data_IF_668286135007
#
_entry.id   IF_668286135007
#
_cell.length_a   1.000
_cell.length_b   1.000
_cell.length_c   1.000
_cell.angle_alpha   90.00
_cell.angle_beta   90.00
_cell.angle_gamma   90.00
#
_symmetry.space_group_name_H-M   'P 1'
#
loop_
_entity.id
_entity.type
_entity.pdbx_description
1 polymer ?
#
# COMPACT_ATOMS: atom_id res chain seq x y z
N UNK A 1 -0.58 -31.19 -1.67
CA UNK A 1 -0.01 -30.37 -1.09
C UNK A 1 0.90 -29.75 -0.80
N UNK A 2 2.44 -30.17 -0.67
CA UNK A 2 3.25 -29.55 -0.90
C UNK A 2 4.04 -28.54 -2.18
N UNK A 3 3.53 -29.69 -2.92
CA UNK A 3 4.14 -28.86 -4.70
C UNK A 3 2.60 -27.80 -5.12
N UNK A 4 1.44 -27.91 -4.53
CA UNK A 4 0.43 -26.62 -4.54
C UNK A 4 1.15 -25.97 -3.54
N UNK A 5 1.82 -25.48 -2.70
CA UNK A 5 1.85 -24.46 -2.07
C UNK A 5 3.47 -24.21 -2.47
N UNK A 6 4.18 -24.72 -2.78
CA UNK A 6 5.32 -24.17 -3.62
C UNK A 6 5.06 -23.47 -4.71
N UNK A 7 3.86 -24.19 -5.63
CA UNK A 7 3.42 -23.32 -6.33
C UNK A 7 2.59 -21.65 -6.68
N UNK A 8 1.98 -22.22 -5.62
CA UNK A 8 0.89 -21.08 -5.22
C UNK A 8 1.87 -19.50 -4.43
N UNK A 9 2.60 -19.99 -3.69
CA UNK A 9 3.75 -19.04 -2.72
C UNK A 9 5.07 -18.84 -3.24
N UNK A 10 5.56 -19.43 -3.86
CA UNK A 10 6.58 -19.78 -4.72
C UNK A 10 6.64 -18.83 -6.00
N UNK A 11 6.26 -19.91 -7.19
CA UNK A 11 6.19 -19.93 -8.73
C UNK A 11 5.43 -19.07 -8.86
N UNK A 12 3.58 -18.79 -8.72
CA UNK A 12 2.93 -17.49 -8.80
C UNK A 12 3.80 -16.11 -8.72
N UNK A 13 3.93 -15.78 -7.58
CA UNK A 13 4.23 -14.45 -7.11
C UNK A 13 5.80 -14.29 -7.71
N UNK A 14 6.55 -15.07 -8.10
CA UNK A 14 7.68 -14.84 -9.04
C UNK A 14 7.40 -14.68 -10.69
N UNK A 15 6.71 -15.54 -11.34
CA UNK A 15 5.61 -15.51 -12.35
C UNK A 15 5.49 -13.99 -12.44
N UNK A 16 4.54 -13.39 -11.38
CA UNK A 16 4.10 -12.39 -11.61
C UNK A 16 4.96 -10.81 -11.58
N UNK A 17 5.89 -11.04 -10.78
CA UNK A 17 6.85 -10.16 -10.50
C UNK A 17 8.22 -9.80 -11.97
N UNK A 18 8.02 -11.33 -12.66
CA UNK A 18 8.98 -10.64 -13.86
C UNK A 18 7.86 -10.97 -15.00
N UNK A 19 6.80 -10.56 -14.60
CA UNK A 19 5.71 -10.04 -15.91
C UNK A 19 5.60 -8.73 -15.85
N UNK A 20 5.52 -8.72 -14.49
CA UNK A 20 5.38 -6.93 -13.97
C UNK A 20 6.78 -5.75 -14.40
N UNK A 21 7.99 -6.47 -14.36
CA UNK A 21 9.41 -5.89 -14.90
C UNK A 21 9.29 -6.31 -16.07
N UNK A 22 8.62 -7.35 -16.81
CA UNK A 22 8.82 -7.48 -18.50
C UNK A 22 7.80 -6.21 -19.15
N UNK A 23 6.63 -6.32 -18.56
CA UNK A 23 5.88 -4.87 -18.86
C UNK A 23 6.13 -3.73 -18.78
N UNK A 24 6.97 -3.35 -17.35
CA UNK A 24 7.64 -1.92 -17.20
C UNK A 24 8.75 -2.30 -18.30
N UNK A 25 9.75 -2.92 -18.50
CA UNK A 25 10.95 -2.99 -19.91
C UNK A 25 10.04 -2.19 -21.18
N UNK A 26 8.95 -3.46 -21.42
CA UNK A 26 8.67 -3.19 -22.77
C UNK A 26 7.94 -1.66 -22.45
N UNK A 27 7.54 -1.25 -21.61
CA UNK A 27 6.50 0.05 -22.06
C UNK A 27 8.11 1.30 -21.82
N UNK A 28 8.63 0.95 -21.39
CA UNK A 28 10.02 1.90 -21.19
C UNK A 28 10.64 2.04 -22.62
N UNK A 29 10.65 0.61 -23.48
CA UNK A 29 11.03 0.50 -24.98
C UNK A 29 10.24 1.07 -25.75
N UNK A 30 9.06 1.20 -25.53
CA UNK A 30 7.90 1.68 -26.82
C UNK A 30 7.63 3.03 -26.36
N UNK A 31 7.84 3.30 -25.14
CA UNK A 31 7.93 5.21 -24.75
C UNK A 31 8.98 5.67 -24.73
N UNK A 32 9.77 5.87 -25.84
CA UNK A 32 11.26 6.08 -25.76
C UNK A 32 10.77 7.96 -25.44
N UNK A 33 10.92 8.91 -24.94
CA UNK A 33 10.58 10.24 -24.62
C UNK A 33 11.48 10.89 -25.56
N UNK A 34 10.80 11.73 -26.96
CA UNK A 34 11.99 13.09 -27.52
C UNK A 34 12.48 13.48 -26.63
N UNK A 35 13.99 13.65 -26.47
CA UNK A 35 14.26 14.74 -25.53
C UNK A 35 13.84 15.93 -26.10
N UNK A 36 13.68 16.88 -24.68
CA UNK A 36 13.44 18.05 -24.62
C UNK A 36 13.39 18.59 -23.62
N UNK A 37 14.25 19.96 -23.71
CA UNK A 37 14.93 20.31 -22.45
C UNK A 37 13.40 20.67 -21.72
N UNK A 38 12.13 21.40 -21.84
CA UNK A 38 11.72 21.30 -21.14
C UNK A 38 10.79 20.60 -20.49
N UNK A 39 11.02 19.33 -20.52
CA UNK A 39 10.35 18.06 -20.05
C UNK A 39 11.43 18.00 -19.05
N UNK A 40 12.52 18.35 -18.92
CA UNK A 40 13.36 18.30 -17.63
C UNK A 40 13.15 19.22 -16.15
N UNK A 41 12.34 20.24 -16.87
CA UNK A 41 12.16 21.43 -16.06
C UNK A 41 11.11 21.29 -15.13
N UNK A 42 10.92 22.13 -13.67
CA UNK A 42 9.87 22.11 -13.53
C UNK A 42 8.60 22.44 -13.95
N UNK A 43 7.51 21.84 -14.11
CA UNK A 43 6.01 22.46 -14.73
C UNK A 43 5.47 23.83 -13.37
N UNK A 44 6.46 24.85 -13.58
CA UNK A 44 6.02 26.11 -13.27
C UNK A 44 4.89 27.05 -13.72
N UNK A 45 3.63 28.01 -12.84
CA UNK A 45 2.94 28.58 -13.27
C UNK A 45 3.75 29.69 -14.40
N UNK A 46 4.93 29.21 -14.84
CA UNK A 46 5.46 31.03 -15.01
C UNK A 46 6.41 31.55 -14.43
N UNK A 47 6.78 31.20 -13.14
CA UNK A 47 7.85 31.88 -12.08
C UNK A 47 8.96 30.87 -12.09
N UNK A 48 10.07 31.68 -12.39
CA UNK A 48 11.20 30.96 -11.70
C UNK A 48 10.98 30.51 -10.08
N UNK A 49 11.16 29.23 -9.53
CA UNK A 49 11.48 29.08 -8.78
C UNK A 49 12.48 29.46 -7.86
N UNK A 50 12.25 30.34 -6.59
CA UNK A 50 13.19 30.82 -5.92
C UNK A 50 13.72 30.81 -4.66
N UNK A 51 12.15 29.55 -4.29
CA UNK A 51 12.39 29.39 -2.51
C UNK A 51 12.48 27.38 -2.68
N UNK A 52 13.46 27.35 -1.82
CA UNK A 52 13.57 25.64 -1.30
C UNK A 52 12.72 25.61 -1.45
N UNK A 53 12.39 24.01 -1.87
CA UNK A 53 11.40 23.30 -1.92
C UNK A 53 10.77 22.77 -0.58
N UNK A 54 10.25 23.81 0.68
CA UNK A 54 9.79 23.55 2.15
C UNK A 54 8.59 22.53 1.94
N UNK A 55 8.70 21.26 1.14
CA UNK A 55 7.94 20.31 1.70
C UNK A 55 7.76 20.06 2.84
N UNK A 56 7.07 20.96 4.04
CA UNK A 56 6.57 20.29 5.25
C UNK A 56 5.67 18.53 5.00
N UNK A 57 6.53 17.63 5.21
CA UNK A 57 5.70 16.50 5.28
C UNK A 57 4.50 16.41 6.17
N UNK A 58 3.35 17.21 5.30
CA UNK A 58 2.11 17.04 6.44
C UNK A 58 1.88 15.24 6.57
N UNK A 59 2.03 15.07 7.67
CA UNK A 59 1.83 13.35 7.87
C UNK A 59 0.19 13.31 8.31
N UNK A 60 -0.33 14.41 7.69
CA UNK A 60 -1.82 14.28 7.83
C UNK A 60 -2.72 12.90 7.01
N UNK A 61 -1.91 12.78 6.49
CA UNK A 61 -2.04 11.34 5.57
C UNK A 61 -1.60 9.82 6.24
N UNK A 62 -0.85 10.51 7.48
CA UNK A 62 0.05 9.08 8.25
C UNK A 62 -1.54 8.19 8.83
N UNK A 63 -1.98 8.95 9.69
CA UNK A 63 -3.08 7.97 10.27
C UNK A 63 -3.83 7.53 8.98
N UNK A 64 -4.73 7.72 8.15
CA UNK A 64 -5.16 7.68 6.85
C UNK A 64 -4.42 6.16 6.12
N UNK A 65 -2.75 6.44 6.25
CA UNK A 65 -1.87 4.76 5.63
C UNK A 65 -1.63 4.25 6.60
N UNK A 66 -1.94 4.65 7.87
CA UNK A 66 -1.74 2.95 9.37
C UNK A 66 -3.24 2.76 9.09
N UNK A 67 -4.39 2.98 9.24
CA UNK A 67 -5.69 3.09 8.84
C UNK A 67 -5.64 1.62 7.43
N UNK A 68 -5.06 2.28 6.54
CA UNK A 68 -5.25 1.44 5.50
C UNK A 68 -4.10 -0.10 5.58
N UNK A 69 -2.79 -0.05 5.91
CA UNK A 69 -1.63 -0.79 6.28
C UNK A 69 -2.52 -1.87 6.99
N UNK A 70 -3.45 -1.60 8.13
CA UNK A 70 -3.91 -2.33 9.59
C UNK A 70 -5.06 -3.01 8.64
N UNK A 71 -5.85 -2.80 7.72
CA UNK A 71 -7.08 -3.37 7.60
C UNK A 71 -6.65 -4.28 6.36
N UNK A 72 -5.70 -4.38 5.42
CA UNK A 72 -5.15 -5.11 4.41
C UNK A 72 -4.62 -6.62 4.83
N UNK A 73 -3.99 -6.87 6.07
CA UNK A 73 -3.91 -7.77 6.48
C UNK A 73 -5.31 -8.68 6.96
N UNK A 74 -6.28 -7.87 7.73
CA UNK A 74 -7.67 -8.40 7.60
C UNK A 74 -8.54 -8.95 6.45
N UNK A 75 -8.35 -8.17 5.27
CA UNK A 75 -8.61 -8.34 4.48
C UNK A 75 -8.06 -10.00 3.84
N UNK A 76 -7.25 -9.65 3.96
CA UNK A 76 -6.18 -11.19 3.23
C UNK A 76 -6.89 -12.29 4.23
N UNK A 77 -6.86 -12.52 5.23
CA UNK A 77 -7.53 -13.55 6.76
C UNK A 77 -8.79 -13.93 6.38
N UNK A 78 -10.08 -12.49 5.56
CA UNK A 78 -11.07 -12.87 5.22
C UNK A 78 -11.52 -13.91 4.27
N UNK A 79 -10.55 -13.58 3.16
CA UNK A 79 -10.10 -14.42 2.02
C UNK A 79 -9.69 -15.83 2.26
N UNK A 80 -8.95 -15.96 3.01
CA UNK A 80 -8.00 -17.37 3.48
C UNK A 80 -9.08 -18.18 4.00
N UNK A 81 -9.96 -17.47 5.47
CA UNK A 81 -11.16 -18.04 5.75
C UNK A 81 -12.22 -18.63 4.55
N UNK A 82 -12.42 -17.64 3.96
CA UNK A 82 -13.92 -17.88 2.32
C UNK A 82 -12.95 -18.77 2.00
N UNK A 83 -11.99 -19.42 1.74
CA UNK A 83 -11.51 -20.07 0.96
C UNK A 83 -11.51 -21.63 1.42
N UNK A 84 -11.27 -22.08 2.74
CA UNK A 84 -11.24 -23.08 3.93
C UNK A 84 -12.31 -23.75 3.67
N UNK A 85 -12.34 -25.11 4.12
CA UNK A 85 -13.56 -26.57 4.14
C UNK A 85 -14.01 -25.41 5.78
N UNK A 86 -15.80 -25.76 5.63
CA UNK A 86 -16.66 -25.86 6.69
C UNK A 86 -16.36 -26.49 7.58
N UNK A 87 -16.02 -27.63 7.69
CA UNK A 87 -15.03 -28.15 9.00
C UNK A 87 -14.57 -27.45 10.10
N UNK A 88 -13.70 -26.85 10.02
CA UNK A 88 -12.87 -25.76 10.99
C UNK A 88 -13.58 -24.75 11.24
N UNK A 89 -14.41 -24.10 11.02
CA UNK A 89 -15.53 -22.96 10.65
C UNK A 89 -15.58 -21.83 12.05
N UNK A 90 -15.98 -22.46 13.19
CA UNK A 90 -15.47 -21.58 14.60
C UNK A 90 -14.40 -21.45 14.74
N UNK A 91 -13.48 -22.47 14.80
CA UNK A 91 -11.37 -21.76 14.67
C UNK A 91 -11.47 -20.91 13.89
N UNK A 92 -11.71 -20.32 12.71
CA UNK A 92 -11.43 -19.62 11.64
C UNK A 92 -12.25 -18.61 11.82
N UNK A 93 -13.47 -18.32 12.08
CA UNK A 93 -14.17 -17.10 12.71
C UNK A 93 -13.73 -16.84 14.20
N UNK A 94 -12.98 -17.79 15.19
CA UNK A 94 -11.83 -17.06 16.38
C UNK A 94 -10.96 -16.18 16.01
N UNK A 95 -9.97 -16.94 15.22
CA UNK A 95 -8.79 -16.27 14.63
C UNK A 95 -9.27 -15.11 14.15
N UNK A 96 -10.00 -14.98 13.13
CA UNK A 96 -10.56 -13.32 12.71
C UNK A 96 -11.02 -12.43 13.66
N UNK A 97 -11.76 -13.11 14.74
CA UNK A 97 -12.18 -12.12 15.83
C UNK A 97 -10.89 -11.27 16.80
N UNK A 98 -9.86 -12.38 17.25
CA UNK A 98 -8.98 -12.08 17.60
C UNK A 98 -8.21 -10.93 17.03
N UNK A 99 -8.00 -11.53 15.36
CA UNK A 99 -7.36 -10.75 14.87
C UNK A 99 -7.63 -8.81 14.37
N UNK A 100 -8.96 -9.07 14.30
CA UNK A 100 -9.94 -7.83 14.48
C UNK A 100 -9.35 -7.28 15.87
N UNK A 101 -9.91 -7.70 17.34
CA UNK A 101 -9.53 -7.59 18.47
C UNK A 101 -8.17 -6.36 18.37
N UNK A 102 -7.15 -7.43 18.28
CA UNK A 102 -5.98 -7.00 18.43
C UNK A 102 -5.70 -5.49 16.90
N UNK A 103 -6.58 -5.27 16.22
CA UNK A 103 -6.40 -4.21 15.62
C UNK A 103 -7.42 -3.28 15.79
N UNK A 104 -8.32 -3.36 16.62
CA UNK A 104 -9.09 -1.70 16.93
C UNK A 104 -7.87 -0.99 17.31
N UNK A 105 -7.33 -1.24 19.00
CA UNK A 105 -6.43 -0.12 19.41
C UNK A 105 -5.96 0.49 18.66
N UNK A 106 -5.03 -0.16 17.21
CA UNK A 106 -4.19 0.34 16.15
C UNK A 106 -5.20 1.17 15.46
N UNK A 107 -6.55 0.96 14.94
CA UNK A 107 -6.82 2.20 14.34
C UNK A 107 -7.39 3.19 14.90
N UNK A 108 -8.03 3.00 16.68
CA UNK A 108 -8.72 3.90 17.61
C UNK A 108 -7.46 4.93 17.30
N UNK A 109 -6.12 4.49 17.44
CA UNK A 109 -5.49 5.27 17.40
C UNK A 109 -4.76 5.77 16.30
N UNK A 110 -4.61 5.57 15.15
CA UNK A 110 -4.72 6.12 14.01
C UNK A 110 -5.75 7.01 13.19
N UNK A 111 -7.16 6.52 13.90
CA UNK A 111 -8.10 7.64 13.56
C UNK A 111 -8.53 9.25 14.51
N UNK A 112 -7.48 8.32 15.98
CA UNK A 112 -6.97 10.42 16.34
C UNK A 112 -5.93 10.99 16.24
N UNK A 113 -5.19 9.97 15.46
CA UNK A 113 -3.74 11.20 14.61
C UNK A 113 -4.36 11.19 13.57
N UNK A 114 -5.16 11.22 12.72
CA UNK A 114 -5.55 11.56 11.58
C UNK A 114 -6.37 12.65 11.44
N UNK A 115 -7.08 12.81 12.63
CA UNK A 115 -8.16 14.03 12.41
C UNK A 115 -7.20 15.43 13.34
N UNK A 116 -6.08 15.37 13.90
CA UNK A 116 -5.60 16.58 14.60
C UNK A 116 -4.30 16.46 13.34
N UNK A 117 -4.24 18.01 13.36
CA UNK A 117 -3.36 18.62 11.98
C UNK A 117 -2.25 19.39 12.83
N UNK A 118 -2.68 19.61 13.89
CA UNK A 118 -2.05 20.60 14.85
C UNK A 118 -0.36 19.98 15.71
N UNK A 119 -0.30 18.44 15.11
CA UNK A 119 1.25 18.27 15.67
C UNK A 119 2.11 18.47 14.31
N UNK A 120 1.13 18.58 13.17
CA UNK A 120 1.74 18.38 11.59
C UNK A 120 1.41 19.60 11.00
N UNK A 121 1.36 20.56 11.57
CA UNK A 121 1.57 22.18 11.45
C UNK A 121 2.89 22.74 11.71
N UNK A 122 3.38 23.17 10.77
CA UNK A 122 4.70 23.96 11.04
C UNK A 122 4.68 25.37 11.84
N UNK A 123 3.37 25.39 12.51
CA UNK A 123 3.52 26.78 12.84
C UNK A 123 2.97 26.55 14.49
#
# INVERSE_FOLDING_TARGET
MLLEVIAAFGILPVFLLLLLIGVILLLYYINKPVPEESKFERFESGHVTRDPARVGLGFQYFGFLVIFATLEPIIVFLLLVASTSVSTFLDQVAIVLIAIAIVIPVLAFALRESKDVKPWSWR
#
